data_IF_022681852127
#
_entry.id   IF_022681852127
#
_cell.length_a   1.000
_cell.length_b   1.000
_cell.length_c   1.000
_cell.angle_alpha   90.00
_cell.angle_beta   90.00
_cell.angle_gamma   90.00
#
_symmetry.space_group_name_H-M   'P 1'
#
loop_
_entity.id
_entity.type
_entity.pdbx_description
1 polymer ?
#
# COMPACT_ATOMS: atom_id res chain seq x y z
N UNK A 1 -2.70 16.71 1.63
CA UNK A 1 -2.08 15.55 0.99
C UNK A 1 -2.25 13.86 1.27
N UNK A 2 -2.53 13.39 0.46
CA UNK A 2 -3.03 11.68 0.50
C UNK A 2 -1.74 10.83 0.19
N UNK A 3 -1.78 9.81 1.30
CA UNK A 3 -0.77 9.02 0.89
C UNK A 3 -1.11 7.70 0.12
N UNK A 4 -0.59 7.38 -1.04
CA UNK A 4 -0.97 5.98 -1.30
C UNK A 4 -0.79 4.73 -0.39
N UNK A 5 -1.06 3.80 -0.70
CA UNK A 5 -1.11 1.99 -0.17
C UNK A 5 0.69 1.84 -0.54
N UNK A 6 0.55 2.74 -1.88
CA UNK A 6 1.59 2.05 -2.54
C UNK A 6 3.15 3.22 -1.59
N UNK A 7 3.37 4.11 -1.62
CA UNK A 7 4.03 5.08 -1.09
C UNK A 7 4.24 4.53 0.47
N UNK A 8 3.36 4.22 1.01
CA UNK A 8 3.46 3.64 2.54
C UNK A 8 4.20 2.28 2.43
N UNK A 9 3.76 1.05 1.43
CA UNK A 9 4.42 -0.17 1.63
C UNK A 9 5.68 -0.29 1.19
N UNK A 10 5.95 0.78 -0.08
CA UNK A 10 7.27 1.06 -0.51
C UNK A 10 8.22 1.66 0.88
N UNK A 11 8.08 2.48 1.38
CA UNK A 11 8.81 3.45 2.41
C UNK A 11 8.98 2.35 4.00
N UNK A 12 8.04 1.51 4.20
CA UNK A 12 7.67 0.93 5.60
C UNK A 12 8.27 -0.47 5.41
N UNK A 13 8.00 -1.31 4.31
CA UNK A 13 7.92 -3.05 4.42
C UNK A 13 9.34 -3.04 3.21
N UNK A 14 9.40 -2.13 2.51
CA UNK A 14 10.82 -1.99 1.16
C UNK A 14 9.89 -3.17 0.35
N UNK A 15 8.84 -3.34 0.24
CA UNK A 15 7.93 -4.16 -0.67
C UNK A 15 7.33 -3.30 -1.60
N UNK A 16 8.06 -2.59 -2.78
CA UNK A 16 7.18 -2.08 -3.88
C UNK A 16 5.98 -2.79 -4.24
N UNK A 17 4.85 -1.81 -4.63
CA UNK A 17 4.02 -2.25 -5.28
C UNK A 17 3.26 -1.70 -6.64
N UNK A 18 2.91 -2.38 -7.64
CA UNK A 18 2.14 -1.78 -8.90
C UNK A 18 1.00 -1.50 -8.31
N UNK A 19 0.73 0.04 -7.28
CA UNK A 19 -0.84 0.48 -7.24
C UNK A 19 -1.05 0.94 -8.51
N UNK A 20 -2.08 0.59 -9.30
CA UNK A 20 -2.57 1.97 -10.26
C UNK A 20 -3.87 1.04 -10.21
N UNK A 21 -4.52 2.13 -9.70
CA UNK A 21 -6.49 2.14 -9.63
C UNK A 21 -6.83 2.07 -10.56
N UNK A 22 -6.13 2.86 -11.99
CA UNK A 22 -7.15 2.76 -12.84
C UNK A 22 -6.86 1.55 -13.75
N UNK A 23 -6.18 0.59 -13.53
CA UNK A 23 -5.53 -0.91 -13.96
C UNK A 23 -7.20 -1.45 -13.73
N UNK A 24 -7.43 -1.65 -12.47
CA UNK A 24 -8.79 -2.17 -11.74
C UNK A 24 -9.89 -1.66 -12.74
N UNK A 25 -10.16 -0.59 -12.65
CA UNK A 25 -11.09 0.27 -13.37
C UNK A 25 -11.48 -0.31 -14.98
N UNK A 26 -10.04 -0.66 -15.50
CA UNK A 26 -9.97 -1.33 -16.80
C UNK A 26 -10.71 -2.59 -16.91
N UNK A 27 -9.55 -3.46 -15.88
CA UNK A 27 -10.47 -4.79 -15.94
C UNK A 27 -11.80 -5.25 -15.59
N UNK A 28 -12.51 -4.62 -14.85
CA UNK A 28 -13.61 -4.72 -14.38
C UNK A 28 -14.37 -4.10 -15.80
N UNK A 29 -14.43 -3.20 -16.89
CA UNK A 29 -14.43 -2.98 -17.58
C UNK A 29 -14.40 -3.84 -18.91
N UNK A 30 -13.70 -4.65 -18.69
CA UNK A 30 -13.09 -5.73 -19.81
C UNK A 30 -13.17 -7.26 -19.37
N UNK A 31 -14.65 -7.00 -18.03
CA UNK A 31 -14.68 -8.72 -17.48
C UNK A 31 -13.62 -9.69 -17.23
N UNK A 32 -12.20 -8.83 -16.90
CA UNK A 32 -11.04 -9.44 -16.00
C UNK A 32 -11.35 -9.90 -14.71
N UNK A 33 -12.10 -10.46 -14.50
CA UNK A 33 -12.14 -10.59 -12.89
C UNK A 33 -11.10 -11.26 -11.96
N UNK A 34 -10.41 -12.18 -12.88
CA UNK A 34 -9.52 -13.02 -12.40
C UNK A 34 -8.37 -11.38 -11.74
N UNK A 35 -7.84 -11.05 -12.75
CA UNK A 35 -7.22 -10.18 -12.36
C UNK A 35 -7.05 -8.85 -11.61
N UNK A 36 -8.45 -8.23 -11.45
CA UNK A 36 -8.95 -7.90 -10.74
C UNK A 36 -9.23 -8.49 -9.01
N UNK A 37 -9.62 -9.24 -8.97
CA UNK A 37 -9.36 -10.62 -7.69
C UNK A 37 -8.00 -10.34 -7.03
N UNK A 38 -7.30 -10.45 -8.44
CA UNK A 38 -5.66 -10.86 -7.82
C UNK A 38 -4.98 -9.56 -6.90
N UNK A 39 -5.56 -8.38 -7.85
CA UNK A 39 -5.04 -6.92 -7.33
C UNK A 39 -6.13 -6.76 -6.09
N UNK A 40 -7.34 -7.11 -5.52
CA UNK A 40 -7.82 -6.62 -4.49
C UNK A 40 -7.07 -7.63 -3.10
N UNK A 41 -7.05 -8.75 -3.44
CA UNK A 41 -6.36 -9.45 -2.84
C UNK A 41 -4.51 -9.50 -2.02
N UNK A 42 -3.90 -8.40 -3.27
CA UNK A 42 -3.09 -7.96 -2.74
C UNK A 42 -2.65 -6.65 -1.76
N UNK A 43 -4.12 -6.05 -2.25
CA UNK A 43 -4.46 -4.92 -1.38
C UNK A 43 -4.05 -4.95 0.14
N UNK A 44 -5.10 -6.12 0.11
CA UNK A 44 -5.43 -6.46 1.81
C UNK A 44 -4.17 -7.23 2.42
N UNK A 45 -3.46 -8.24 1.43
CA UNK A 45 -2.26 -8.85 1.96
C UNK A 45 -1.04 -7.38 2.64
N UNK A 46 -1.10 -6.64 1.59
CA UNK A 46 0.00 -5.45 2.14
C UNK A 46 -0.59 -4.26 3.12
N UNK A 47 -2.31 -4.31 3.13
CA UNK A 47 -2.32 -3.84 4.75
C UNK A 47 -2.49 -4.65 5.68
N UNK A 48 -2.38 -5.89 5.68
CA UNK A 48 -2.29 -6.83 6.91
C UNK A 48 -0.71 -6.71 7.42
N UNK A 49 0.09 -6.72 6.39
CA UNK A 49 1.80 -6.43 6.35
C UNK A 49 1.74 -5.13 7.23
N UNK A 50 1.72 -4.37 6.52
CA UNK A 50 1.87 -2.84 7.05
C UNK A 50 1.08 -2.58 8.82
N UNK A 51 -0.24 -2.91 8.88
CA UNK A 51 -0.96 -3.27 10.53
C UNK A 51 0.29 -4.03 11.08
N UNK A 52 0.43 -5.11 10.78
CA UNK A 52 1.31 -6.15 11.52
C UNK A 52 2.97 -5.31 11.94
N UNK A 53 3.42 -5.04 10.77
CA UNK A 53 4.62 -4.10 11.32
C UNK A 53 4.62 -2.97 12.21
N UNK A 54 3.34 -1.98 12.11
CA UNK A 54 2.92 -0.81 13.02
C UNK A 54 2.50 -1.22 13.99
N UNK A 55 1.95 -2.40 14.48
CA UNK A 55 1.84 -3.27 15.87
C UNK A 55 3.30 -3.59 16.53
N UNK A 56 3.43 -4.17 16.00
CA UNK A 56 5.33 -4.95 16.10
C UNK A 56 6.03 -3.31 16.43
N UNK A 57 6.36 -2.28 15.62
CA UNK A 57 7.27 -1.54 15.88
C UNK A 57 7.19 -0.08 15.85
N UNK A 58 5.76 0.18 16.87
CA UNK A 58 4.69 1.24 16.96
C UNK A 58 5.54 2.52 16.25
N UNK A 59 5.31 2.35 14.51
CA UNK A 59 5.62 3.05 13.74
C UNK A 59 5.01 2.84 12.57
N UNK A 60 4.82 3.51 11.56
CA UNK A 60 5.01 3.53 9.93
C UNK A 60 5.98 4.38 9.01
N UNK A 61 6.05 4.44 8.01
CA UNK A 61 7.10 5.53 7.43
C UNK A 61 6.94 5.85 5.56
N UNK A 62 6.84 6.73 5.26
CA UNK A 62 6.40 7.19 4.35
C UNK A 62 7.59 8.19 4.10
N UNK A 63 7.60 8.51 2.19
CA UNK A 63 8.81 9.71 2.03
C UNK A 63 7.94 10.79 1.77
N UNK A 64 8.47 11.95 2.41
CA UNK A 64 7.91 13.22 1.70
C UNK A 64 7.83 13.98 0.85
N UNK A 65 7.69 14.95 0.25
CA UNK A 65 7.62 15.79 -0.77
C UNK A 65 9.02 16.12 -0.95
N UNK A 66 10.24 16.01 0.08
CA UNK A 66 11.38 16.54 -0.33
C UNK A 66 12.04 15.10 -0.68
N UNK A 67 11.78 14.17 -0.60
CA UNK A 67 11.89 12.78 -0.18
C UNK A 67 12.99 12.20 0.50
N UNK A 68 12.59 12.92 1.76
CA UNK A 68 12.91 12.23 3.19
C UNK A 68 12.11 11.34 3.62
N UNK A 69 12.32 10.18 4.76
CA UNK A 69 12.13 9.43 4.72
C UNK A 69 11.63 9.92 6.16
N UNK A 70 9.96 9.95 6.31
CA UNK A 70 9.22 10.23 7.88
C UNK A 70 8.65 9.10 8.86
N UNK A 71 8.93 9.12 9.80
CA UNK A 71 8.12 7.93 10.52
C UNK A 71 6.81 8.85 11.25
N UNK A 72 5.78 7.84 11.41
CA UNK A 72 4.35 8.34 11.81
C UNK A 72 4.56 7.55 12.93
N UNK A 73 4.32 8.05 14.12
CA UNK A 73 4.10 6.73 15.33
C UNK A 73 2.66 5.99 15.18
N UNK A 74 2.29 5.08 15.45
CA UNK A 74 0.94 4.11 15.75
C UNK A 74 0.66 3.74 17.26
N UNK A 75 -0.59 3.44 16.94
CA UNK A 75 -0.79 2.84 18.19
C UNK A 75 -1.76 2.16 18.31
N UNK A 76 -1.82 1.08 17.69
CA UNK A 76 -2.37 0.08 17.08
C UNK A 76 -1.75 -1.19 17.35
#
# INVERSE_FOLDING_TARGET
>A
FRLSLDALASATLGAGKSADGLQAIRWWRQAKMQELFEYCQQDVEVTRQLYEFGRQNKYVQYRDRQWRMRRVPVNW
#
